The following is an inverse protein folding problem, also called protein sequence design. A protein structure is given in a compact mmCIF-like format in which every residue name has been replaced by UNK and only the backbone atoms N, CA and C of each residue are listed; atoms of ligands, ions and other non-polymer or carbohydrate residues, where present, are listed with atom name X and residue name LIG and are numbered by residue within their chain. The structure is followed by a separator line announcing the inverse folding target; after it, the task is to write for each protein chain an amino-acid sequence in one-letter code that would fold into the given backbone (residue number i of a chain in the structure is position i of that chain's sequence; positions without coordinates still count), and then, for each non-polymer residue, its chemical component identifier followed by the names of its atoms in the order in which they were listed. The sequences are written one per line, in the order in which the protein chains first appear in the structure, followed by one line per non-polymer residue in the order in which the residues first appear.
data_IF_303480263293
#
_entry.id   IF_303480263293
#
_cell.length_a   1.000
_cell.length_b   1.000
_cell.length_c   1.000
_cell.angle_alpha   90.00
_cell.angle_beta   90.00
_cell.angle_gamma   90.00
#
_symmetry.space_group_name_H-M   'P 1'
#
loop_
_entity.id
_entity.type
_entity.pdbx_description
1 polymer ?
#
# COMPACT_ATOMS: atom_id res chain seq x y z
N UNK A 1 9.94 20.89 -24.21
CA UNK A 1 12.19 20.93 -24.42
C UNK A 1 12.48 19.66 -23.29
N UNK A 2 12.56 19.09 -23.31
CA UNK A 2 13.03 18.21 -22.51
C UNK A 2 14.30 17.99 -22.17
N UNK A 3 13.95 18.49 -20.66
CA UNK A 3 15.60 19.15 -20.38
C UNK A 3 15.88 17.76 -19.89
N UNK A 4 17.14 16.64 -20.32
CA UNK A 4 17.69 15.40 -19.78
C UNK A 4 17.96 15.51 -18.14
N UNK A 5 17.09 15.10 -17.31
CA UNK A 5 17.10 14.65 -16.13
C UNK A 5 18.44 13.10 -16.63
N UNK A 6 19.81 13.21 -16.90
CA UNK A 6 20.36 11.93 -16.98
C UNK A 6 21.78 12.37 -16.72
N UNK A 7 21.92 11.97 -15.33
CA UNK A 7 22.97 11.94 -14.27
C UNK A 7 22.97 11.64 -13.13
N UNK A 8 21.92 10.64 -12.38
CA UNK A 8 22.26 10.15 -11.71
C UNK A 8 22.33 8.69 -11.82
N UNK A 9 24.06 8.95 -11.31
CA UNK A 9 24.63 7.40 -11.27
C UNK A 9 24.11 6.11 -11.35
N UNK A 10 24.04 5.18 -12.65
CA UNK A 10 23.14 4.05 -11.63
C UNK A 10 23.38 3.71 -10.30
N UNK A 11 22.81 3.26 -9.78
CA UNK A 11 22.99 2.88 -8.26
C UNK A 11 23.62 1.13 -8.38
N UNK A 12 25.09 1.07 -7.00
CA UNK A 12 25.19 -0.26 -7.22
C UNK A 12 24.09 -1.02 -6.71
N UNK A 13 24.42 -2.39 -6.93
CA UNK A 13 23.53 -3.54 -6.44
C UNK A 13 23.09 -3.32 -4.90
N UNK A 14 23.92 -3.28 -4.15
CA UNK A 14 24.05 -3.04 -2.50
C UNK A 14 23.11 -1.77 -2.48
N UNK A 15 23.21 -0.96 -3.27
CA UNK A 15 22.60 0.49 -2.86
C UNK A 15 20.68 0.24 -3.58
N UNK A 16 20.88 -0.84 -4.02
CA UNK A 16 19.21 -0.34 -4.90
C UNK A 16 18.14 -0.98 -4.36
N UNK A 17 17.71 -1.36 -2.70
CA UNK A 17 17.07 -1.07 -2.00
C UNK A 17 17.32 -0.76 -1.10
N UNK A 18 18.46 0.48 -0.54
CA UNK A 18 18.42 1.08 0.61
C UNK A 18 17.91 2.53 0.33
N UNK A 19 16.84 2.71 1.65
CA UNK A 19 16.24 4.13 1.73
C UNK A 19 16.32 5.05 2.76
N UNK A 20 17.74 5.07 3.09
CA UNK A 20 18.81 5.60 4.09
C UNK A 20 18.48 7.76 3.23
N UNK A 21 17.84 8.21 4.65
CA UNK A 21 17.11 9.55 4.09
C UNK A 21 16.04 9.84 3.50
N UNK A 22 15.21 8.52 2.75
CA UNK A 22 14.07 8.77 2.48
C UNK A 22 12.54 8.92 3.76
N UNK A 23 11.62 9.39 3.39
CA UNK A 23 10.43 9.53 4.34
C UNK A 23 9.72 8.84 3.76
N UNK A 24 8.78 8.00 4.12
CA UNK A 24 7.71 6.76 3.75
C UNK A 24 6.11 7.68 4.75
N UNK A 25 5.32 7.63 4.48
CA UNK A 25 3.95 7.76 5.10
C UNK A 25 2.99 6.47 5.02
N UNK A 26 3.19 5.55 5.78
CA UNK A 26 2.62 4.07 5.33
C UNK A 26 1.30 4.35 5.79
N UNK A 27 -0.10 4.44 5.49
CA UNK A 27 -1.58 4.22 5.43
C UNK A 27 -2.49 3.19 6.69
N UNK A 28 -2.61 3.33 7.88
CA UNK A 28 -3.17 1.75 7.54
C UNK A 28 -2.06 0.45 8.57
N UNK A 29 -1.18 1.70 9.41
CA UNK A 29 -0.03 0.39 9.41
C UNK A 29 0.29 0.15 10.61
N UNK A 30 -0.99 0.19 11.95
CA UNK A 30 -1.16 0.08 13.24
C UNK A 30 -0.96 -1.67 13.41
N UNK A 31 -0.80 -1.59 11.97
CA UNK A 31 -1.67 -3.84 12.03
C UNK A 31 -1.04 -4.66 10.87
N UNK A 32 -1.55 -5.48 10.92
CA UNK A 32 -1.31 -6.41 9.68
C UNK A 32 -0.28 -6.05 8.45
N UNK A 33 -0.65 -6.20 7.53
CA UNK A 33 -0.15 -5.90 6.20
C UNK A 33 0.48 -4.52 6.27
N UNK A 34 0.18 -3.22 6.55
CA UNK A 34 0.95 -1.84 6.94
C UNK A 34 1.46 -2.01 8.02
N UNK A 35 2.11 -2.47 9.04
CA UNK A 35 2.46 -2.94 10.45
C UNK A 35 3.69 -3.45 9.76
N UNK A 36 3.53 -4.67 8.43
CA UNK A 36 4.60 -5.24 7.81
C UNK A 36 5.42 -4.88 7.10
N UNK A 37 4.58 -3.84 6.12
CA UNK A 37 5.52 -2.70 5.12
C UNK A 37 5.91 -1.95 6.33
N UNK A 38 5.61 -1.24 7.15
CA UNK A 38 6.41 -0.11 7.93
C UNK A 38 7.58 -0.69 8.35
N UNK A 39 7.52 -2.08 9.18
CA UNK A 39 8.89 -2.41 9.45
C UNK A 39 9.87 -2.81 8.49
N UNK A 40 9.28 -3.33 7.39
CA UNK A 40 10.07 -3.62 6.24
C UNK A 40 10.76 -2.28 5.94
N UNK A 41 10.21 -1.15 5.48
CA UNK A 41 10.89 0.06 4.98
C UNK A 41 11.91 0.86 6.07
N UNK A 42 11.24 0.76 7.36
CA UNK A 42 12.34 1.34 8.57
C UNK A 42 14.02 0.45 8.09
N UNK A 43 13.87 -1.16 8.36
CA UNK A 43 14.58 -1.73 8.48
C UNK A 43 15.65 -1.30 6.92
N UNK A 44 15.59 -1.13 5.81
CA UNK A 44 16.25 -0.71 4.52
C UNK A 44 16.37 0.73 4.69
N UNK A 45 15.98 1.39 6.13
CA UNK A 45 16.63 2.48 6.20
C UNK A 45 15.79 3.64 6.33
N UNK A 46 14.52 4.18 5.69
CA UNK A 46 13.39 4.85 6.01
C UNK A 46 13.37 5.88 7.23
N UNK A 47 13.11 6.71 7.14
CA UNK A 47 12.02 7.62 8.08
C UNK A 47 10.47 7.32 7.88
N UNK A 48 9.78 6.38 9.27
CA UNK A 48 8.78 6.22 8.74
C UNK A 48 7.31 6.49 9.34
N UNK A 49 6.48 7.44 8.81
CA UNK A 49 5.19 7.98 9.61
C UNK A 49 4.01 6.51 9.78
N UNK A 50 3.69 5.77 10.57
CA UNK A 50 3.07 4.98 11.04
C UNK A 50 1.21 5.95 11.07
N UNK A 51 0.90 5.54 10.19
CA UNK A 51 -0.85 6.34 10.34
C UNK A 51 -1.82 5.20 10.84
N UNK A 52 -2.42 5.68 11.35
CA UNK A 52 -4.05 4.82 12.39
C UNK A 52 -5.20 5.92 11.94
N UNK A 53 -6.32 5.50 11.57
CA UNK A 53 -7.25 5.80 12.40
C UNK A 53 -7.55 6.04 13.89
N UNK A 54 -7.81 4.82 14.09
CA UNK A 54 -8.60 4.29 15.62
C UNK A 54 -7.91 4.05 16.39
N UNK A 55 -6.50 2.60 15.73
CA UNK A 55 -6.05 1.86 16.47
C UNK A 55 -4.53 2.36 17.09
N UNK A 56 -4.33 3.53 17.45
CA UNK A 56 -3.78 4.55 18.25
C UNK A 56 -2.95 2.96 19.41
N UNK A 57 -2.83 2.60 19.99
CA UNK A 57 -2.17 1.65 20.93
C UNK A 57 -1.14 0.50 19.84
N UNK A 58 -2.16 0.24 18.62
CA UNK A 58 -0.89 -0.95 18.07
C UNK A 58 0.05 0.20 17.09
N UNK A 59 -0.52 1.34 16.29
CA UNK A 59 0.33 2.07 16.60
C UNK A 59 1.42 2.66 17.43
N UNK A 60 1.24 3.16 18.56
CA UNK A 60 2.18 3.21 19.35
C UNK A 60 3.38 1.75 19.94
N UNK A 61 2.45 0.86 19.85
CA UNK A 61 3.50 -0.56 19.89
C UNK A 61 4.22 -1.12 19.37
N UNK A 62 3.90 -0.36 17.58
CA UNK A 62 4.73 -0.84 16.46
C UNK A 62 6.30 -0.09 16.64
N UNK A 63 5.60 1.49 17.10
CA UNK A 63 6.95 2.76 17.02
C UNK A 63 7.74 2.51 18.41
N UNK A 64 6.89 1.69 19.67
CA UNK A 64 8.41 1.53 20.35
C UNK A 64 9.01 0.98 19.96
N UNK A 65 8.37 -0.68 19.28
CA UNK A 65 9.22 -1.82 18.67
C UNK A 65 10.46 -1.30 17.48
N UNK A 66 10.30 0.26 16.80
CA UNK A 66 10.93 0.61 15.84
C UNK A 66 12.07 1.46 16.12
N UNK A 67 11.74 2.47 17.39
CA UNK A 67 12.20 3.21 18.46
C UNK A 67 12.84 4.50 16.99
N UNK A 68 13.96 4.87 16.70
CA UNK A 68 14.04 5.76 16.02
C UNK A 68 13.30 6.14 14.90
N UNK A 69 13.79 7.23 13.96
CA UNK A 69 13.25 7.70 12.32
C UNK A 69 11.27 7.44 12.33
N UNK A 70 11.44 7.02 13.48
CA UNK A 70 9.48 7.08 13.70
C UNK A 70 8.52 8.14 13.85
N UNK A 71 7.54 8.61 13.12
CA UNK A 71 6.54 9.46 14.09
C UNK A 71 5.09 8.40 13.89
N UNK A 72 3.97 8.94 14.47
CA UNK A 72 2.52 8.44 14.52
C UNK A 72 1.65 9.84 14.11
N UNK A 73 1.06 9.53 12.74
CA UNK A 73 -0.09 10.68 12.71
C UNK A 73 -1.28 9.88 12.70
N UNK A 74 -2.50 10.88 13.01
CA UNK A 74 -3.61 9.69 13.39
C UNK A 74 -4.90 10.30 12.27
N UNK A 75 -5.49 9.78 11.69
CA UNK A 75 -6.73 10.84 10.74
C UNK A 75 -7.57 9.80 10.30
N UNK A 76 -8.78 10.19 9.54
CA UNK A 76 -9.32 9.46 8.79
C UNK A 76 -8.52 10.19 7.01
N UNK A 77 -7.84 9.32 6.59
CA UNK A 77 -7.36 8.62 5.26
C UNK A 77 -7.53 10.04 4.15
N UNK A 78 -9.18 10.24 4.70
CA UNK A 78 -9.88 11.32 3.19
C UNK A 78 -10.22 12.61 3.89
N UNK A 79 -10.43 12.76 4.96
CA UNK A 79 -10.70 14.61 5.65
C UNK A 79 -9.38 14.65 5.76
N UNK A 80 -8.61 14.46 6.41
CA UNK A 80 -7.47 14.80 7.09
C UNK A 80 -6.37 14.88 6.36
N UNK A 81 -5.98 14.49 4.99
CA UNK A 81 -5.34 14.16 4.00
C UNK A 81 -3.86 15.30 3.62
N UNK A 82 -4.58 16.50 3.84
CA UNK A 82 -3.48 17.43 3.79
C UNK A 82 -2.89 17.76 5.17
N UNK A 83 -3.19 17.38 6.26
CA UNK A 83 -2.83 17.60 7.64
C UNK A 83 -2.03 16.41 7.78
N UNK A 84 -2.19 15.06 7.43
CA UNK A 84 -1.42 14.42 7.64
C UNK A 84 0.05 13.86 7.02
N UNK A 85 -0.18 15.08 5.56
CA UNK A 85 1.19 15.18 5.12
C UNK A 85 1.77 16.19 5.34
N UNK A 86 1.18 17.15 6.23
CA UNK A 86 1.85 18.25 6.38
C UNK A 86 2.89 18.14 7.63
N UNK A 87 2.17 17.46 8.77
CA UNK A 87 2.50 16.77 9.89
C UNK A 87 4.20 15.97 9.66
N UNK A 88 4.00 15.20 8.49
CA UNK A 88 5.19 14.52 8.21
C UNK A 88 6.31 15.31 8.19
N UNK A 89 5.65 16.21 6.43
CA UNK A 89 6.89 17.49 6.01
C UNK A 89 7.58 18.01 6.92
N UNK A 90 6.86 18.67 8.40
CA UNK A 90 6.93 19.13 9.59
C UNK A 90 8.32 18.91 10.09
N UNK A 91 7.72 17.45 10.83
CA UNK A 91 8.40 16.49 11.18
C UNK A 91 9.71 16.32 10.36
N UNK A 92 10.16 15.61 9.82
CA UNK A 92 11.10 14.93 8.95
C UNK A 92 11.80 16.12 7.08
N UNK A 93 11.12 17.13 7.34
CA UNK A 93 11.76 17.85 6.15
C UNK A 93 11.30 17.35 4.76
N UNK A 94 10.46 16.55 4.46
CA UNK A 94 9.93 15.87 3.31
C UNK A 94 9.01 14.83 2.97
N UNK A 95 8.33 14.30 2.50
CA UNK A 95 7.53 13.37 1.61
C UNK A 95 8.52 12.63 0.53
N UNK A 96 8.66 11.84 0.58
CA UNK A 96 9.67 10.73 -0.57
C UNK A 96 8.54 9.52 -1.33
N UNK A 97 8.35 8.89 -0.23
CA UNK A 97 6.74 7.76 -0.89
C UNK A 97 6.05 8.35 0.10
N UNK A 98 4.53 7.31 -0.28
CA UNK A 98 3.57 7.38 0.40
C UNK A 98 3.06 6.06 0.00
N UNK A 99 2.60 5.59 0.85
CA UNK A 99 2.00 3.47 0.61
C UNK A 99 0.63 3.41 0.89
N UNK A 100 -0.11 3.83 0.55
CA UNK A 100 -1.86 3.77 0.54
C UNK A 100 -1.94 2.52 0.42
N UNK A 101 -2.17 2.16 1.98
CA UNK A 101 -2.46 0.43 2.88
C UNK A 101 -3.91 0.48 3.45
N UNK A 102 -4.37 1.85 4.16
CA UNK A 102 -5.65 1.94 4.61
C UNK A 102 -7.00 1.62 3.91
N UNK A 103 -7.69 0.67 4.37
CA UNK A 103 -8.70 0.11 3.73
C UNK A 103 -9.51 -0.82 5.03
N UNK A 104 -11.05 -1.11 3.88
CA UNK A 104 -12.05 -1.96 4.52
C UNK A 104 -12.10 -2.94 3.77
N UNK A 105 -12.57 -3.84 4.64
CA UNK A 105 -13.10 -5.46 3.80
C UNK A 105 -14.41 -6.11 4.38
N UNK A 106 -15.48 -5.44 5.00
CA UNK A 106 -16.58 -5.69 5.27
C UNK A 106 -16.94 -6.99 3.99
N UNK A 107 -18.06 -8.04 4.59
CA UNK A 107 -18.19 -9.28 3.60
C UNK A 107 -19.95 -9.12 3.64
N UNK A 108 -20.34 -8.86 2.45
CA UNK A 108 -22.15 -9.23 2.45
C UNK A 108 -22.11 -9.11 0.78
N UNK A 109 -23.16 -10.08 1.04
CA UNK A 109 -23.83 -10.42 0.11
C UNK A 109 -24.51 -9.09 -0.87
N UNK A 110 -24.36 -9.59 -1.83
CA UNK A 110 -24.71 -8.70 -3.16
C UNK A 110 -26.11 -8.15 -2.65
N UNK A 111 -27.23 -8.93 -2.45
CA UNK A 111 -28.53 -8.45 -2.75
C UNK A 111 -28.92 -7.58 -1.48
N UNK A 112 -27.78 -7.53 -0.59
CA UNK A 112 -28.02 -7.17 0.62
C UNK A 112 -27.61 -5.81 1.17
N UNK A 113 -26.66 -5.52 0.18
CA UNK A 113 -26.03 -4.54 -0.04
C UNK A 113 -26.68 -2.97 -0.31
N UNK A 114 -26.57 -1.97 0.98
CA UNK A 114 -27.12 -0.34 0.99
C UNK A 114 -26.36 0.37 0.22
N UNK A 115 -26.97 1.63 -0.69
CA UNK A 115 -25.91 2.66 -0.82
C UNK A 115 -25.34 2.89 0.17
N UNK A 116 -25.20 3.34 1.35
CA UNK A 116 -24.78 3.36 2.18
C UNK A 116 -23.39 2.42 2.43
N UNK A 117 -23.19 0.90 2.63
CA UNK A 117 -22.42 0.50 2.51
C UNK A 117 -21.69 0.53 1.07
N UNK A 118 -21.86 0.75 0.25
CA UNK A 118 -20.96 1.13 -1.22
C UNK A 118 -20.62 2.32 -1.36
N UNK A 119 -21.30 3.63 -0.77
CA UNK A 119 -20.72 5.00 -0.11
C UNK A 119 -19.53 4.55 0.50
N UNK A 120 -19.27 4.28 1.64
CA UNK A 120 -18.79 3.41 2.59
C UNK A 120 -17.60 2.96 2.05
N UNK A 121 -17.48 1.75 1.39
CA UNK A 121 -16.11 1.53 0.48
C UNK A 121 -15.79 2.28 -0.50
N UNK A 122 -16.94 2.81 -0.89
CA UNK A 122 -15.89 4.02 -2.28
C UNK A 122 -15.03 4.72 -1.69
N UNK A 123 -15.44 5.50 -0.60
CA UNK A 123 -15.02 6.92 0.01
C UNK A 123 -13.50 6.68 0.90
N UNK A 124 -13.24 5.12 1.84
CA UNK A 124 -12.39 4.86 1.89
C UNK A 124 -11.19 4.00 1.21
N UNK A 125 -12.00 3.21 0.42
CA UNK A 125 -10.68 2.33 -0.40
C UNK A 125 -10.48 3.40 -1.80
N UNK A 126 -11.18 4.08 -2.21
CA UNK A 126 -11.05 4.77 -3.48
C UNK A 126 -10.69 6.19 -3.39
N UNK A 127 -11.42 7.20 -2.92
CA UNK A 127 -11.37 8.73 -2.51
C UNK A 127 -10.14 9.19 -1.45
N UNK A 128 -10.23 8.31 -0.49
CA UNK A 128 -9.22 8.53 0.69
C UNK A 128 -7.73 8.32 -0.33
N UNK A 129 -7.57 6.99 -1.04
CA UNK A 129 -6.57 6.47 -2.24
C UNK A 129 -6.36 7.82 -2.99
N UNK A 130 -7.01 8.36 -3.63
CA UNK A 130 -6.79 9.48 -4.62
C UNK A 130 -6.35 10.95 -4.19
N UNK A 131 -7.46 11.27 -3.03
CA UNK A 131 -6.86 12.38 -2.36
C UNK A 131 -5.87 12.33 -1.73
N UNK A 132 -5.21 11.44 -0.97
CA UNK A 132 -3.83 11.45 -0.30
C UNK A 132 -3.04 11.21 -1.30
N UNK A 133 -3.51 10.39 -2.23
CA UNK A 133 -1.80 10.49 -3.72
C UNK A 133 -1.92 12.34 -3.69
N UNK A 134 -2.94 13.02 -4.40
CA UNK A 134 -2.86 14.18 -4.70
C UNK A 134 -2.36 15.06 -3.59
N UNK A 135 -2.67 14.79 -2.59
CA UNK A 135 -1.75 15.84 -1.15
C UNK A 135 -0.23 15.45 -1.31
N UNK A 136 0.23 14.27 -1.35
CA UNK A 136 1.13 13.93 -0.87
C UNK A 136 2.15 14.09 -2.55
N UNK A 137 1.64 13.75 -3.58
CA UNK A 137 1.99 14.41 -5.07
C UNK A 137 2.78 15.51 -5.02
N UNK A 138 2.17 16.64 -4.32
CA UNK A 138 2.06 17.97 -4.15
C UNK A 138 3.70 18.31 -3.70
N UNK A 139 4.20 17.66 -2.63
CA UNK A 139 5.26 17.54 -1.85
C UNK A 139 6.56 16.93 -2.35
N UNK A 140 5.97 16.32 -3.62
CA UNK A 140 6.95 15.41 -4.34
C UNK A 140 7.32 16.53 -5.45
N UNK A 141 6.73 17.26 -6.26
CA UNK A 141 6.92 17.99 -7.03
C UNK A 141 8.58 19.00 -7.21
N UNK A 142 8.89 18.41 -8.72
CA UNK A 142 10.29 19.02 -8.24
C UNK A 142 11.52 18.27 -8.04
N UNK A 143 11.22 17.02 -6.75
CA UNK A 143 12.14 15.93 -6.49
C UNK A 143 11.60 14.75 -6.95
N UNK A 144 10.76 14.35 -7.82
CA UNK A 144 10.39 13.05 -7.51
C UNK A 144 9.76 12.20 -6.31
N UNK A 145 9.43 10.90 -6.73
CA UNK A 145 9.14 10.35 -5.12
C UNK A 145 8.40 8.87 -5.97
N UNK A 146 7.68 8.52 -4.88
CA UNK A 146 7.30 7.08 -5.02
C UNK A 146 5.78 6.88 -4.23
N UNK A 147 4.61 6.06 -4.87
CA UNK A 147 3.03 5.78 -4.75
C UNK A 147 3.30 4.84 -4.72
N UNK A 148 2.81 3.77 -3.65
CA UNK A 148 2.36 1.92 -3.69
C UNK A 148 0.50 2.48 -3.26
N UNK A 149 0.01 1.74 -4.11
CA UNK A 149 -1.09 1.14 -4.00
C UNK A 149 -1.44 0.20 -3.32
N UNK A 150 -1.97 -0.72 -2.02
CA UNK A 150 -2.46 -1.82 -1.71
C UNK A 150 -3.70 -2.49 -2.46
N UNK A 151 -3.86 -2.79 -3.49
CA UNK A 151 -5.49 -3.20 -4.22
C UNK A 151 -4.97 -4.57 -3.57
N UNK A 152 -5.79 -5.83 -4.26
CA UNK A 152 -6.25 -7.09 -3.52
C UNK A 152 -6.28 -7.95 -5.03
N UNK A 153 -5.53 -9.53 -4.88
CA UNK A 153 -6.06 -10.00 -6.03
C UNK A 153 -7.66 -10.26 -6.41
N UNK A 154 -8.40 -9.42 -5.42
CA UNK A 154 -9.98 -9.31 -5.48
C UNK A 154 -10.09 -8.24 -6.67
N UNK A 155 -9.39 -7.54 -7.01
CA UNK A 155 -9.25 -6.11 -8.01
C UNK A 155 -9.07 -7.00 -9.70
N UNK A 156 -8.37 -8.16 -9.34
CA UNK A 156 -8.38 -9.32 -10.42
C UNK A 156 -9.49 -9.82 -10.76
N UNK A 157 -9.80 -10.21 -10.25
CA UNK A 157 -10.93 -11.90 -9.95
C UNK A 157 -11.17 -11.77 -8.58
N UNK A 158 -12.82 -11.63 -8.73
CA UNK A 158 -13.96 -11.32 -7.55
C UNK A 158 -13.95 -12.27 -6.84
N UNK A 159 -14.14 -12.38 -5.51
CA UNK A 159 -14.63 -13.11 -4.48
C UNK A 159 -16.15 -12.98 -4.49
N UNK A 160 -17.18 -14.39 -3.83
CA UNK A 160 -18.49 -14.12 -3.49
C UNK A 160 -18.44 -13.03 -2.19
N UNK A 161 -19.68 -12.80 -2.15
CA UNK A 161 -19.59 -11.40 -1.14
C UNK A 161 -19.58 -10.26 -0.45
N UNK A 162 -17.82 -9.92 -1.89
CA UNK A 162 -17.28 -8.74 -1.84
C UNK A 162 -17.18 -7.87 -2.70
N UNK A 163 -18.32 -8.26 -3.79
CA UNK A 163 -18.50 -7.19 -4.56
C UNK A 163 -18.22 -5.74 -5.02
N UNK A 164 -18.69 -5.13 -3.61
CA UNK A 164 -18.01 -3.69 -3.65
C UNK A 164 -16.64 -3.92 -3.52
N UNK A 165 -16.39 -4.70 -2.29
CA UNK A 165 -14.49 -4.59 -2.52
C UNK A 165 -13.78 -4.50 -3.38
N UNK A 166 -14.35 -5.94 -3.96
CA UNK A 166 -13.59 -5.93 -5.06
C UNK A 166 -13.59 -4.96 -6.69
N UNK A 167 -14.54 -4.21 -6.53
CA UNK A 167 -14.98 -2.95 -7.41
C UNK A 167 -13.90 -1.88 -6.99
N UNK A 168 -14.06 -1.72 -5.58
CA UNK A 168 -13.19 -0.57 -4.92
C UNK A 168 -11.31 -0.98 -5.37
N UNK A 169 -11.36 -2.03 -5.46
CA UNK A 169 -9.88 -2.45 -5.18
C UNK A 169 -9.58 -2.78 -7.44
N UNK A 170 -10.69 -2.46 -8.04
CA UNK A 170 -10.16 -2.59 -9.09
C UNK A 170 -10.08 -1.32 -9.95
N UNK A 171 -11.14 -0.09 -8.95
CA UNK A 171 -10.73 0.95 -8.86
C UNK A 171 -9.65 1.71 -8.94
N UNK A 172 -8.87 1.35 -7.50
CA UNK A 172 -7.50 1.49 -6.98
C UNK A 172 -6.27 1.22 -7.98
N UNK A 173 -6.69 0.07 -9.02
CA UNK A 173 -5.32 -0.93 -10.21
C UNK A 173 -5.98 0.70 -11.39
N UNK A 174 -7.17 1.12 -12.00
CA UNK A 174 -7.45 1.96 -12.91
C UNK A 174 -6.76 3.66 -12.20
N UNK A 175 -6.75 3.91 -10.83
CA UNK A 175 -6.02 5.23 -10.30
C UNK A 175 -4.34 5.26 -10.73
N UNK A 176 -4.22 3.79 -10.15
CA UNK A 176 -2.49 3.74 -10.18
C UNK A 176 -2.04 3.95 -11.70
N UNK A 177 -2.78 3.45 -12.72
CA UNK A 177 -2.46 3.88 -14.40
C UNK A 177 -2.51 5.25 -14.51
N UNK A 178 -3.46 5.78 -14.42
CA UNK A 178 -4.03 7.12 -14.52
C UNK A 178 -2.82 7.88 -13.99
N UNK A 179 -2.56 8.24 -12.46
CA UNK A 179 -1.86 9.09 -11.82
C UNK A 179 -0.11 8.11 -11.92
N UNK A 180 0.15 7.36 -12.95
CA UNK A 180 1.21 6.89 -13.14
C UNK A 180 1.66 7.91 -14.39
N UNK A 181 0.55 7.78 -15.22
CA UNK A 181 0.48 8.51 -16.67
C UNK A 181 0.95 9.91 -16.43
N UNK A 182 0.22 10.86 -15.21
CA UNK A 182 0.10 12.17 -15.10
C UNK A 182 1.01 12.44 -14.28
N UNK A 183 1.72 11.51 -13.45
CA UNK A 183 3.05 11.89 -12.45
C UNK A 183 4.24 11.66 -13.21
N UNK A 184 4.31 11.00 -13.83
CA UNK A 184 5.34 10.36 -14.40
C UNK A 184 6.52 11.65 -15.29
N UNK A 185 6.09 12.93 -15.39
CA UNK A 185 6.56 13.64 -15.91
C UNK A 185 7.37 14.81 -14.92
N UNK A 186 6.99 14.42 -13.35
CA UNK A 186 7.22 15.47 -12.20
C UNK A 186 8.38 14.25 -11.86
N UNK A 187 8.65 12.93 -12.35
CA UNK A 187 9.43 11.83 -11.52
C UNK A 187 8.95 11.20 -10.24
N UNK A 188 7.49 10.98 -10.25
CA UNK A 188 6.90 10.57 -9.63
C UNK A 188 6.45 9.43 -10.14
N UNK A 189 6.85 8.08 -9.06
CA UNK A 189 6.42 6.64 -9.78
C UNK A 189 4.86 6.51 -8.68
N UNK A 190 3.83 5.37 -9.72
CA UNK A 190 2.66 5.23 -8.91
C UNK A 190 2.94 3.72 -9.81
N UNK A 191 2.56 2.47 -8.34
CA UNK A 191 2.32 1.40 -8.84
C UNK A 191 1.25 0.54 -8.21
N UNK A 192 0.85 -0.32 -8.07
CA UNK A 192 -0.17 -1.06 -6.98
C UNK A 192 0.36 -2.91 -7.05
N UNK A 193 0.19 -2.94 -5.25
CA UNK A 193 0.56 -4.38 -5.39
C UNK A 193 -0.93 -5.31 -5.00
N UNK A 194 -0.84 -6.22 -5.76
CA UNK A 194 -2.34 -7.19 -5.15
C UNK A 194 -2.14 -8.38 -4.38
N UNK A 195 -2.02 -8.23 -3.16
CA UNK A 195 -2.10 -9.39 -2.19
C UNK A 195 -3.05 -10.62 -2.22
N UNK A 196 -2.68 -12.04 -2.13
CA UNK A 196 -3.65 -12.68 -2.25
C UNK A 196 -4.07 -12.82 -0.34
N UNK A 197 -4.57 -13.99 0.50
CA UNK A 197 -4.75 -13.50 1.55
C UNK A 197 -3.32 -13.87 2.31
N UNK A 198 -3.20 -12.91 3.36
CA UNK A 198 -2.40 -12.60 4.20
C UNK A 198 -2.70 -13.31 5.88
N UNK A 199 -1.65 -13.92 6.06
CA UNK A 199 -1.57 -14.53 7.48
C UNK A 199 -1.86 -13.24 8.31
N UNK A 200 -3.05 -13.43 9.59
CA UNK A 200 -3.33 -12.49 10.45
C UNK A 200 -3.48 -13.19 12.02
N UNK A 201 -3.07 -12.49 12.74
CA UNK A 201 -3.33 -13.26 13.96
C UNK A 201 -4.94 -13.50 14.00
N UNK A 202 -5.94 -14.92 14.75
CA UNK A 202 -6.44 -15.33 14.44
C UNK A 202 -7.77 -15.48 13.26
N UNK A 203 -6.86 -15.51 12.24
CA UNK A 203 -7.29 -15.65 10.94
C UNK A 203 -7.97 -16.95 11.10
N UNK A 204 -7.15 -18.39 10.99
CA UNK A 204 -6.90 -19.69 11.07
C UNK A 204 -7.99 -20.21 11.68
N UNK A 205 -8.46 -19.57 12.71
CA UNK A 205 -9.43 -19.60 14.16
C UNK A 205 -11.08 -19.36 13.48
N UNK A 206 -10.75 -18.20 12.86
CA UNK A 206 -12.00 -17.63 12.52
C UNK A 206 -12.62 -17.90 11.13
N UNK A 207 -11.50 -18.42 10.27
CA UNK A 207 -12.12 -18.90 9.00
C UNK A 207 -11.26 -20.30 8.61
N UNK A 208 -11.09 -21.52 9.24
CA UNK A 208 -10.36 -22.70 9.54
C UNK A 208 -10.88 -23.11 8.35
N UNK A 209 -11.85 -23.13 7.26
CA UNK A 209 -12.31 -23.42 6.21
C UNK A 209 -11.64 -23.24 4.92
N UNK A 210 -11.93 -21.89 5.19
CA UNK A 210 -11.24 -20.83 4.07
C UNK A 210 -9.28 -21.51 3.78
N UNK A 211 -9.17 -20.96 4.83
CA UNK A 211 -7.48 -21.18 5.42
C UNK A 211 -6.89 -22.31 4.54
N UNK A 212 -7.97 -22.85 5.21
CA UNK A 212 -7.48 -24.69 4.72
C UNK A 212 -7.33 -24.54 2.93
N UNK A 213 -8.71 -24.05 2.51
CA UNK A 213 -8.93 -24.50 1.04
C UNK A 213 -7.54 -23.34 0.26
N UNK A 214 -7.62 -22.13 1.05
CA UNK A 214 -6.26 -21.50 0.44
C UNK A 214 -5.05 -22.78 0.21
N UNK A 215 -4.70 -22.98 1.19
CA UNK A 215 -3.14 -23.60 1.46
C UNK A 215 -3.34 -25.03 0.68
N UNK A 216 -4.70 -25.60 0.57
CA UNK A 216 -4.34 -26.77 -1.04
C UNK A 216 -4.36 -26.19 -2.38
N UNK A 217 -5.20 -24.98 -2.36
CA UNK A 217 -5.03 -24.59 -3.98
C UNK A 217 -3.85 -23.11 -3.90
N UNK A 218 -3.48 -22.85 -3.39
CA UNK A 218 -2.21 -22.09 -3.89
C UNK A 218 -1.19 -22.73 -4.17
N UNK A 219 -0.72 -22.31 -5.13
CA UNK A 219 0.73 -23.03 -5.96
C UNK A 219 1.76 -23.26 -4.78
N UNK A 220 1.72 -21.84 -3.65
CA UNK A 220 2.77 -22.17 -2.65
C UNK A 220 2.47 -22.37 -1.66
N UNK A 221 1.44 -23.42 -1.39
CA UNK A 221 0.92 -24.15 -0.33
C UNK A 221 0.97 -23.15 0.65
N UNK A 222 0.95 -21.96 0.62
CA UNK A 222 0.81 -21.15 2.20
C UNK A 222 -0.08 -20.09 2.42
N UNK A 223 -0.58 -19.37 3.38
CA UNK A 223 -0.26 -17.72 3.29
C UNK A 223 0.64 -16.83 3.18
N UNK A 224 0.35 -15.76 2.59
CA UNK A 224 1.23 -14.78 2.05
C UNK A 224 1.44 -14.37 4.08
N UNK A 225 2.73 -13.64 3.99
CA UNK A 225 3.21 -12.69 5.44
C UNK A 225 3.13 -11.39 4.93
N UNK A 226 3.06 -10.52 5.98
CA UNK A 226 2.55 -9.39 5.83
C UNK A 226 3.95 -8.66 5.38
N UNK A 227 5.59 -9.79 5.28
CA UNK A 227 6.59 -9.15 5.22
C UNK A 227 6.63 -9.74 3.17
N UNK A 228 6.17 -10.51 2.48
CA UNK A 228 5.97 -10.94 1.49
C UNK A 228 5.23 -9.37 0.69
N UNK A 229 4.17 -8.99 1.39
CA UNK A 229 3.85 -7.86 0.65
C UNK A 229 4.43 -6.46 0.85
N UNK A 230 5.35 -6.41 2.17
CA UNK A 230 6.50 -5.67 2.27
C UNK A 230 7.58 -5.65 1.50
N UNK A 231 7.47 -7.06 1.03
CA UNK A 231 9.17 -6.95 0.07
C UNK A 231 8.70 -6.24 -1.54
N UNK A 232 7.78 -6.54 -1.73
CA UNK A 232 7.44 -5.90 -3.07
C UNK A 232 7.11 -4.72 -3.11
N UNK A 233 7.06 -4.06 -1.99
CA UNK A 233 6.20 -2.72 -1.38
C UNK A 233 7.64 -1.87 -1.41
N UNK A 234 9.20 -2.49 -0.95
CA UNK A 234 10.31 -1.56 -0.77
C UNK A 234 10.73 -2.20 -2.03
N UNK A 235 10.53 -3.22 -3.27
CA UNK A 235 10.99 -3.23 -4.55
C UNK A 235 10.23 -1.86 -5.11
N UNK A 236 9.16 -1.44 -5.27
CA UNK A 236 8.31 -0.74 -5.84
C UNK A 236 9.08 1.16 -5.76
N UNK A 237 8.95 1.23 -4.02
CA UNK A 237 9.53 2.56 -3.46
C UNK A 237 10.99 2.79 -4.06
N UNK A 238 11.90 1.52 -4.30
CA UNK A 238 13.09 1.48 -4.27
C UNK A 238 14.04 1.59 -5.60
N UNK A 239 15.37 2.26 -5.73
CA UNK A 239 15.34 2.75 -7.48
C UNK A 239 16.06 1.69 -7.72
N UNK A 240 15.67 0.00 -7.96
CA UNK A 240 15.46 -0.67 -8.14
C UNK A 240 14.61 -1.18 -9.11
N UNK A 241 13.11 0.08 -8.93
CA UNK A 241 12.24 -0.07 -9.77
C UNK A 241 12.03 1.39 -10.58
N UNK A 242 13.40 2.09 -10.23
CA UNK A 242 13.68 3.38 -11.22
C UNK A 242 13.06 3.57 -12.81
N UNK A 243 12.62 2.48 -13.54
CA UNK A 243 12.16 2.80 -14.45
C UNK A 243 10.73 1.76 -14.55
N UNK A 244 9.67 1.69 -13.49
CA UNK A 244 8.43 1.20 -13.29
C UNK A 244 7.48 1.92 -12.89
N UNK A 245 6.46 2.32 -13.67
CA UNK A 245 5.41 3.10 -12.85
C UNK A 245 3.76 2.51 -13.87
N UNK A 246 3.04 2.36 -13.16
CA UNK A 246 1.85 2.14 -13.50
C UNK A 246 1.64 0.31 -13.48
N UNK A 247 2.63 0.29 -12.69
CA UNK A 247 2.50 -1.45 -12.54
C UNK A 247 1.74 -1.85 -11.97
N UNK A 248 0.97 -3.20 -11.95
CA UNK A 248 0.72 -3.81 -10.99
C UNK A 248 1.12 -5.36 -10.63
N UNK A 249 1.90 -5.32 -9.55
CA UNK A 249 2.49 -6.53 -8.84
C UNK A 249 1.66 -7.19 -7.95
N UNK A 250 1.31 -8.35 -8.67
CA UNK A 250 0.18 -9.69 -7.94
C UNK A 250 1.67 -10.62 -6.90
N UNK A 251 0.87 -10.85 -5.47
CA UNK A 251 2.13 -11.26 -4.65
C UNK A 251 0.86 -12.30 -3.25
N UNK A 252 0.42 -13.33 -4.56
CA UNK A 252 -0.67 -14.32 -3.87
C UNK A 252 -0.14 -15.62 -3.90
N UNK A 253 1.29 -15.85 -3.72
CA UNK A 253 1.54 -17.55 -3.63
C UNK A 253 1.28 -17.96 -5.43
N UNK A 254 0.97 -17.48 -6.06
CA UNK A 254 0.31 -17.77 -7.45
C UNK A 254 -1.33 -18.22 -8.02
N UNK A 255 -1.61 -17.58 -6.81
CA UNK A 255 -3.47 -18.44 -6.55
C UNK A 255 -3.91 -18.02 -7.74
N UNK A 256 -4.36 -16.76 -7.78
CA UNK A 256 -4.34 -16.42 -9.66
C UNK A 256 -4.24 -17.07 -10.70
N UNK A 257 -3.14 -18.19 -10.69
CA UNK A 257 -2.62 -18.76 -11.91
C UNK A 257 -3.42 -19.80 -12.38
N UNK A 258 -4.51 -20.13 -11.02
CA UNK A 258 -4.84 -21.89 -11.07
C UNK A 258 -6.15 -21.97 -12.10
N UNK A 259 -5.91 -23.07 -12.59
CA UNK A 259 -7.49 -23.00 -13.59
C UNK A 259 -8.36 -23.56 -12.58
N UNK A 260 -9.46 -22.92 -12.91
CA UNK A 260 -10.70 -23.08 -12.16
C UNK A 260 -11.91 -24.38 -13.33
N UNK A 261 -11.05 -24.72 -14.05
CA UNK A 261 -11.63 -25.65 -15.17
C UNK A 261 -11.80 -26.84 -14.38
#
# INVERSE_FOLDING_TARGET
MYTRVMNSSIPKVTELLDLTGSVVLVTGSSGGIGAGIAKRLHEAGASVAIHCSSNLAGAEKLAAHLGNRIMIVQGDVQRDSERLCEEVVAKFGTLDALVNNAGIQPVKPFLELTSADIAEMLRVNVQGVMELSSVAAKHMLGRGGAIVNISSIEGLQPAFNHSHYATSKAAVLMQTRALALELGRHGIRVNAVCPGLIDAEGLEEAWTDGVTRWRKTCPLERLGTPQDVADAVLFLISRAARWITGATLTVDGGMLTNNVW
#
